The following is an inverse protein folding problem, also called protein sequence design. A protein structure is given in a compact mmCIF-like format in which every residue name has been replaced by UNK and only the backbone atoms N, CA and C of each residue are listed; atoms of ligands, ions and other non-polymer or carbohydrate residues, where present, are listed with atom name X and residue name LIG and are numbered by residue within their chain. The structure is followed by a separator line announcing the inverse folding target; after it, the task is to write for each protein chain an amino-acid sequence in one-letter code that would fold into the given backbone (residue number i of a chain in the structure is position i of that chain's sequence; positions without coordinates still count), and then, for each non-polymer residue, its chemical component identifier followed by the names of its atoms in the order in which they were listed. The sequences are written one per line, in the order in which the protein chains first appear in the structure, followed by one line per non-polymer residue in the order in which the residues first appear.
data_IF_724751984715
#
_entry.id   IF_724751984715
#
_cell.length_a   1.000
_cell.length_b   1.000
_cell.length_c   1.000
_cell.angle_alpha   90.00
_cell.angle_beta   90.00
_cell.angle_gamma   90.00
#
_symmetry.space_group_name_H-M   'P 1'
#
loop_
_entity.id
_entity.type
_entity.pdbx_description
1 polymer ?
#
# COMPACT_ATOMS: atom_id res chain seq x y z
N UNK A 1 8.89 -11.92 19.62
CA UNK A 1 8.99 -10.49 19.12
C UNK A 1 7.92 -10.04 17.63
N UNK A 2 7.27 -9.41 18.13
CA UNK A 2 6.63 -8.99 17.45
C UNK A 2 6.55 -7.93 16.15
N UNK A 3 7.12 -8.80 15.24
CA UNK A 3 7.76 -8.19 14.00
C UNK A 3 6.37 -7.00 13.43
N UNK A 4 7.16 -5.64 13.29
CA UNK A 4 6.77 -4.18 12.64
C UNK A 4 6.31 -4.28 11.46
N UNK A 5 5.82 -5.60 11.10
CA UNK A 5 5.42 -5.63 9.56
C UNK A 5 4.59 -5.03 8.56
N UNK A 6 3.87 -4.04 9.07
CA UNK A 6 2.87 -3.01 8.20
C UNK A 6 3.38 -1.79 7.16
N UNK A 7 4.51 -1.59 8.23
CA UNK A 7 5.50 -0.37 7.26
C UNK A 7 6.23 -0.83 6.39
N UNK A 8 7.21 -2.44 6.25
CA UNK A 8 7.98 -2.86 5.61
C UNK A 8 7.13 -3.23 4.26
N UNK A 9 5.87 -4.14 4.63
CA UNK A 9 4.98 -4.16 2.97
C UNK A 9 4.46 -2.62 2.47
N UNK A 10 4.28 -1.81 2.94
CA UNK A 10 3.99 -0.85 2.32
C UNK A 10 4.99 -0.14 1.36
N UNK A 11 6.30 -0.04 1.93
CA UNK A 11 7.68 0.40 2.10
C UNK A 11 8.00 -0.07 0.49
N UNK A 12 7.79 -1.46 0.46
CA UNK A 12 8.08 -2.40 -0.71
C UNK A 12 7.29 -2.25 -1.72
N UNK A 13 6.21 -1.10 -1.88
CA UNK A 13 5.23 -0.52 -3.17
C UNK A 13 6.33 1.00 -3.48
N UNK A 14 6.67 1.72 -2.65
CA UNK A 14 6.75 2.80 -2.35
C UNK A 14 8.58 2.78 -3.81
N UNK A 15 9.35 1.77 -2.80
CA UNK A 15 10.58 1.27 -3.44
C UNK A 15 10.09 0.72 -5.14
N UNK A 16 8.86 -0.18 -5.28
CA UNK A 16 8.61 -0.09 -6.47
C UNK A 16 8.14 0.87 -7.55
N UNK A 17 7.53 1.51 -7.31
CA UNK A 17 6.91 3.36 -7.90
C UNK A 17 8.26 3.65 -7.94
N UNK A 18 9.16 4.02 -7.18
CA UNK A 18 10.21 4.33 -7.81
C UNK A 18 11.25 4.00 -8.91
N UNK A 19 11.17 2.67 -8.39
CA UNK A 19 12.27 1.09 -9.23
C UNK A 19 11.35 1.55 -10.93
N UNK A 20 10.07 1.43 -11.15
CA UNK A 20 9.78 1.72 -12.15
C UNK A 20 8.71 2.59 -12.99
N UNK A 21 9.16 3.89 -12.34
CA UNK A 21 8.70 4.95 -12.65
C UNK A 21 6.97 4.77 -12.64
N UNK A 22 6.45 4.40 -11.83
CA UNK A 22 4.79 3.84 -11.72
C UNK A 22 4.00 5.07 -11.35
N UNK A 23 2.85 5.86 -11.24
CA UNK A 23 1.78 6.59 -10.90
C UNK A 23 0.76 5.78 -9.71
N UNK A 24 0.99 6.74 -8.79
CA UNK A 24 0.09 6.54 -7.43
C UNK A 24 -0.99 5.61 -8.27
N UNK A 25 -2.02 6.25 -9.33
CA UNK A 25 -2.98 5.11 -9.84
C UNK A 25 -2.35 4.08 -10.14
N UNK A 26 -1.33 3.95 -11.70
CA UNK A 26 -0.94 2.70 -11.69
C UNK A 26 -0.36 1.92 -10.12
N UNK A 27 0.04 2.22 -9.05
CA UNK A 27 0.49 1.50 -8.23
C UNK A 27 -0.94 0.98 -7.08
N UNK A 28 -1.43 2.58 -7.15
CA UNK A 28 -3.54 1.68 -6.49
C UNK A 28 -4.10 0.18 -7.47
N UNK A 29 -3.89 1.03 -8.97
CA UNK A 29 -4.64 -0.13 -9.50
C UNK A 29 -4.07 -1.65 -9.56
N UNK A 30 -2.41 -1.71 -9.37
CA UNK A 30 -1.35 -3.24 -9.05
C UNK A 30 -2.32 -3.63 -7.87
N UNK A 31 -2.52 -2.91 -6.97
CA UNK A 31 -3.12 -3.26 -5.51
C UNK A 31 -4.58 -4.37 -5.70
N UNK A 32 -5.05 -3.17 -6.41
CA UNK A 32 -6.64 -3.69 -6.68
C UNK A 32 -6.36 -5.21 -7.19
N UNK A 33 -5.69 -5.28 -8.47
CA UNK A 33 -5.41 -6.47 -9.11
C UNK A 33 -4.42 -7.35 -8.20
N UNK A 34 -4.37 -7.33 -7.20
CA UNK A 34 -3.41 -8.10 -6.53
C UNK A 34 -2.59 -8.47 -6.57
N UNK A 35 -1.65 -7.82 -7.56
CA UNK A 35 -0.10 -7.70 -7.95
C UNK A 35 0.85 -7.64 -6.77
N UNK A 36 1.73 -8.35 -7.13
CA UNK A 36 2.79 -8.23 -6.28
C UNK A 36 4.13 -7.86 -6.54
N UNK A 37 4.52 -6.76 -5.71
CA UNK A 37 5.65 -5.78 -6.36
C UNK A 37 7.46 -6.38 -6.66
N UNK A 38 7.35 -7.45 -6.03
CA UNK A 38 8.02 -8.32 -6.13
C UNK A 38 8.65 -8.88 -7.34
N UNK A 39 7.53 -9.39 -7.82
CA UNK A 39 7.72 -9.89 -9.52
C UNK A 39 7.07 -9.14 -10.11
N UNK A 40 7.20 -7.50 -10.34
CA UNK A 40 7.24 -6.38 -11.12
C UNK A 40 8.33 -6.55 -12.16
N UNK A 41 9.95 -7.24 -11.69
CA UNK A 41 10.65 -7.63 -12.77
C UNK A 41 10.65 -8.46 -13.88
N UNK A 42 9.92 -9.64 -13.47
CA UNK A 42 9.29 -10.27 -14.82
C UNK A 42 8.20 -9.78 -15.39
N UNK A 43 7.22 -8.85 -14.92
CA UNK A 43 6.79 -7.95 -15.95
C UNK A 43 7.11 -6.81 -16.68
N UNK A 44 8.18 -6.30 -15.98
CA UNK A 44 8.93 -5.02 -16.58
C UNK A 44 10.19 -5.27 -17.58
N UNK A 45 10.01 -6.46 -18.12
CA UNK A 45 10.98 -6.94 -19.34
C UNK A 45 10.85 -6.81 -20.84
N UNK A 46 10.29 -5.46 -20.99
CA UNK A 46 9.45 -4.75 -22.22
C UNK A 46 11.06 -4.32 -23.27
N UNK A 47 11.99 -3.98 -21.83
CA UNK A 47 13.25 -3.71 -22.74
C UNK A 47 13.60 -4.80 -23.86
N UNK A 48 13.99 -5.99 -23.12
CA UNK A 48 14.47 -7.46 -23.43
C UNK A 48 13.42 -7.77 -24.32
N UNK A 49 12.09 -7.94 -24.40
CA UNK A 49 11.07 -8.16 -25.45
C UNK A 49 9.87 -7.33 -25.94
N UNK A 50 10.52 -6.47 -27.14
CA UNK A 50 10.25 -5.13 -27.59
C UNK A 50 8.04 -5.07 -28.21
N UNK A 51 8.02 -6.55 -27.61
CA UNK A 51 6.36 -6.75 -27.98
C UNK A 51 5.64 -7.15 -26.49
N UNK A 52 5.97 -6.77 -25.42
CA UNK A 52 5.80 -6.59 -24.31
C UNK A 52 5.84 -4.85 -23.76
N UNK A 53 4.11 -4.97 -23.36
CA UNK A 53 3.97 -3.37 -22.97
C UNK A 53 5.19 -3.18 -21.99
N UNK A 54 4.75 -1.58 -22.06
CA UNK A 54 5.63 -1.07 -20.06
C UNK A 54 4.76 -1.69 -19.64
N UNK A 55 5.39 -1.93 -18.14
CA UNK A 55 4.56 -2.41 -17.12
C UNK A 55 3.64 -1.30 -16.43
N UNK A 56 3.46 -0.07 -16.56
CA UNK A 56 2.14 0.64 -16.23
C UNK A 56 1.25 0.58 -16.96
N UNK A 57 1.28 0.66 -18.82
CA UNK A 57 0.16 0.20 -19.55
C UNK A 57 -0.19 -0.93 -19.74
N UNK A 58 0.31 -2.29 -18.82
CA UNK A 58 0.40 -3.83 -18.69
C UNK A 58 -0.78 -3.23 -17.22
N UNK A 59 -0.42 -2.57 -16.17
CA UNK A 59 -1.48 -2.94 -15.30
C UNK A 59 -2.73 -2.37 -15.81
N UNK A 60 -2.45 -1.12 -16.31
CA UNK A 60 -3.69 -0.07 -16.84
C UNK A 60 -4.59 -1.52 -17.90
N UNK A 61 -4.18 -1.84 -18.81
CA UNK A 61 -4.94 -2.63 -19.56
C UNK A 61 -5.64 -3.98 -18.43
N UNK A 62 -4.85 -4.92 -17.31
CA UNK A 62 -5.71 -5.58 -16.41
C UNK A 62 -6.68 -4.84 -15.84
N UNK A 63 -6.25 -3.65 -15.44
CA UNK A 63 -7.75 -2.93 -14.95
C UNK A 63 -8.44 -2.79 -15.33
N UNK A 64 -8.32 -2.23 -16.60
CA UNK A 64 -9.68 -1.97 -17.22
C UNK A 64 -10.37 -3.52 -18.28
N UNK A 65 -9.66 -4.12 -18.28
CA UNK A 65 -10.02 -5.81 -18.31
C UNK A 65 -11.09 -6.61 -16.94
N UNK A 66 -10.76 -6.43 -15.97
CA UNK A 66 -11.38 -6.72 -15.10
C UNK A 66 -12.36 -6.13 -14.59
N UNK A 67 -12.06 -4.37 -14.20
CA UNK A 67 -13.08 -3.45 -13.51
C UNK A 67 -14.04 -2.55 -14.35
N UNK A 68 -13.74 -2.56 -16.14
CA UNK A 68 -13.72 -2.17 -16.64
C UNK A 68 -13.79 -0.39 -17.04
N UNK A 69 -12.52 -0.35 -16.06
CA UNK A 69 -12.97 1.22 -15.30
C UNK A 69 -11.26 1.46 -15.85
N UNK A 70 -10.99 2.96 -16.03
CA UNK A 70 -9.76 3.64 -16.99
C UNK A 70 -8.78 4.09 -15.15
N UNK A 71 -9.26 4.31 -14.38
CA UNK A 71 -8.72 4.91 -13.22
C UNK A 71 -9.33 4.50 -12.15
N UNK A 72 -8.88 3.83 -10.94
CA UNK A 72 -9.45 4.05 -9.95
C UNK A 72 -10.52 4.53 -9.17
N UNK A 73 -11.36 4.53 -8.57
CA UNK A 73 -12.55 5.56 -8.01
C UNK A 73 -11.82 6.96 -7.18
N UNK A 74 -10.61 5.84 -5.82
CA UNK A 74 -9.87 6.49 -5.27
C UNK A 74 -8.22 6.29 -5.36
N UNK A 75 -7.68 7.09 -5.45
CA UNK A 75 -6.11 7.18 -5.41
C UNK A 75 -5.52 7.63 -3.88
N UNK A 76 -5.49 6.82 -3.57
CA UNK A 76 -4.74 6.80 -1.98
C UNK A 76 -2.98 6.59 -2.43
N UNK A 77 -2.46 7.57 -1.98
CA UNK A 77 -0.96 7.54 -2.12
C UNK A 77 -0.44 6.52 -0.86
N UNK A 78 0.84 5.72 -1.05
CA UNK A 78 1.26 4.82 -0.21
C UNK A 78 1.82 5.37 1.28
N UNK A 79 2.44 6.67 0.52
CA UNK A 79 2.42 7.66 2.27
C UNK A 79 1.51 8.02 2.95
N UNK A 80 0.33 8.08 2.31
CA UNK A 80 -0.56 8.90 2.94
C UNK A 80 -1.72 7.93 3.79
N UNK A 81 -1.52 6.35 3.51
CA UNK A 81 -1.85 5.23 3.77
C UNK A 81 -0.91 4.83 4.62
N UNK A 82 0.63 5.39 4.85
CA UNK A 82 1.40 4.86 5.93
C UNK A 82 1.17 5.53 7.05
N UNK A 83 0.49 6.99 6.67
CA UNK A 83 0.42 7.96 8.20
C UNK A 83 -1.29 8.18 8.24
N UNK A 84 -2.23 7.16 7.63
CA UNK A 84 -3.51 6.93 8.09
C UNK A 84 -3.22 5.87 9.16
N UNK A 85 -2.51 4.89 8.66
CA UNK A 85 -2.36 3.64 9.57
C UNK A 85 -1.12 3.94 10.89
N UNK A 86 -0.35 4.64 10.79
CA UNK A 86 0.01 5.56 11.95
C UNK A 86 -0.59 6.03 13.21
N UNK A 87 -1.60 6.77 12.64
CA UNK A 87 -2.61 7.33 13.25
C UNK A 87 -3.20 6.98 14.18
N UNK A 88 -4.25 5.71 13.52
CA UNK A 88 -4.98 4.67 14.03
C UNK A 88 -4.43 4.20 14.90
N UNK A 89 -2.36 3.79 14.64
CA UNK A 89 -2.03 3.20 15.32
C UNK A 89 -1.62 3.81 17.17
N UNK A 90 -1.60 5.07 17.40
CA UNK A 90 -1.23 5.84 17.76
C UNK A 90 -2.69 6.15 18.64
N UNK A 91 -4.20 6.51 17.79
CA UNK A 91 -4.98 6.79 18.73
C UNK A 91 -5.35 5.42 19.77
N UNK A 92 -5.13 3.83 19.10
CA UNK A 92 -5.54 3.01 19.70
C UNK A 92 -4.39 3.08 21.32
N UNK A 93 -2.96 3.26 20.76
CA UNK A 93 -2.18 3.34 22.23
C UNK A 93 -2.60 4.27 23.42
N UNK A 94 -2.91 5.72 22.88
CA UNK A 94 -3.53 6.77 23.40
C UNK A 94 -5.18 6.11 24.40
N UNK A 95 -5.59 5.96 24.11
CA UNK A 95 -6.89 5.31 23.91
C UNK A 95 -7.20 4.00 25.26
N UNK A 96 -5.96 3.57 25.33
CA UNK A 96 -5.19 2.16 25.74
C UNK A 96 -4.76 2.77 27.24
N UNK A 97 -3.55 4.02 26.93
CA UNK A 97 -2.82 4.70 28.03
C UNK A 97 -3.91 4.91 29.38
N UNK A 98 -5.11 5.84 28.70
CA UNK A 98 -6.50 6.30 29.09
C UNK A 98 -7.31 5.69 30.38
N UNK A 99 -7.25 4.24 29.96
CA UNK A 99 -7.94 3.22 29.92
C UNK A 99 -7.41 2.75 31.39
N UNK A 100 -5.93 2.73 31.16
CA UNK A 100 -5.13 1.93 32.13
C UNK A 100 -5.02 3.06 33.20
N UNK A 101 -5.04 4.52 33.32
CA UNK A 101 -4.95 5.61 33.55
C UNK A 101 -5.83 5.78 34.95
N UNK A 102 -6.86 5.50 34.23
CA UNK A 102 -8.53 5.79 34.88
C UNK A 102 -8.95 4.48 36.02
N UNK A 103 -8.11 3.27 35.42
CA UNK A 103 -8.07 2.24 36.29
C UNK A 103 -7.23 1.75 37.58
N UNK A 104 -6.58 2.91 37.07
CA UNK A 104 -4.96 3.01 38.14
C UNK A 104 -6.04 4.21 38.92
N UNK A 105 -6.62 4.93 39.09
CA UNK A 105 -7.17 6.05 39.79
C UNK A 105 -8.28 5.76 40.35
N UNK A 106 -9.18 4.68 40.35
CA UNK A 106 -9.95 4.09 41.39
C UNK A 106 -9.31 3.86 43.10
N UNK A 107 -9.63 4.41 44.00
CA UNK A 107 -9.61 4.42 45.23
C UNK A 107 -9.85 2.86 45.94
N UNK A 108 -9.47 1.86 46.19
CA UNK A 108 -10.15 0.64 47.59
C UNK A 108 -10.34 1.75 48.60
N UNK A 109 -11.57 1.80 48.65
CA UNK A 109 -12.37 1.89 49.99
C UNK A 109 -12.17 0.55 50.51
#
# INVERSE_FOLDING_TARGET
MAKKKTPQKLQIWIDARKKYHLTHSQIQMARELGLNPKKFSGYANHRQQKWKRPLGEYIEHLYFKRFKKTKPDQVISIEERIKRIKRKKEERRKRKRLRQESETDQPLE
#
